data_IF_616976307099
#
_entry.id   IF_616976307099
#
_cell.length_a   1.000
_cell.length_b   1.000
_cell.length_c   1.000
_cell.angle_alpha   90.00
_cell.angle_beta   90.00
_cell.angle_gamma   90.00
#
_symmetry.space_group_name_H-M   'P 1'
#
loop_
_entity.id
_entity.type
_entity.pdbx_description
1 polymer ?
#
# COMPACT_ATOMS: atom_id res chain seq x y z
N UNK A 1 32.94 -7.43 -7.58
CA UNK A 1 31.93 -6.98 -7.17
C UNK A 1 31.73 -5.54 -8.44
N UNK A 2 31.02 -5.73 -9.48
CA UNK A 2 31.26 -4.26 -10.48
C UNK A 2 29.65 -3.81 -10.01
N UNK A 3 29.80 -2.48 -9.48
CA UNK A 3 28.66 -1.52 -9.07
C UNK A 3 28.64 -0.57 -10.40
N UNK A 4 27.28 -0.44 -10.46
CA UNK A 4 26.58 1.00 -11.19
C UNK A 4 26.77 1.99 -10.74
N UNK A 5 27.38 3.32 -11.44
CA UNK A 5 27.23 4.15 -10.35
C UNK A 5 26.75 5.49 -11.52
N UNK A 6 26.39 5.13 -12.40
CA UNK A 6 25.71 6.37 -13.40
C UNK A 6 24.45 5.83 -14.25
N UNK A 7 23.44 6.76 -14.55
CA UNK A 7 22.37 6.06 -15.47
C UNK A 7 22.37 5.50 -17.04
N UNK A 8 23.73 6.27 -17.38
CA UNK A 8 24.14 5.41 -18.66
C UNK A 8 24.77 4.60 -18.37
N UNK A 9 25.82 4.04 -17.82
CA UNK A 9 26.03 2.51 -17.09
C UNK A 9 24.62 1.47 -17.51
N UNK A 10 23.42 2.16 -16.57
CA UNK A 10 22.37 1.09 -16.64
C UNK A 10 21.74 1.39 -17.84
N UNK A 11 22.01 2.18 -18.45
CA UNK A 11 21.07 2.52 -19.80
C UNK A 11 21.79 1.36 -20.62
N UNK A 12 23.31 1.57 -21.35
CA UNK A 12 23.53 0.58 -21.76
C UNK A 12 23.41 -1.35 -21.63
N UNK A 13 23.31 -1.37 -20.48
CA UNK A 13 22.40 -3.12 -19.97
C UNK A 13 21.14 -3.26 -20.53
N UNK A 14 20.30 -1.90 -20.36
CA UNK A 14 19.26 -2.30 -20.86
C UNK A 14 18.75 -1.84 -22.11
N UNK A 15 19.79 -1.71 -23.48
CA UNK A 15 19.59 -0.95 -24.56
C UNK A 15 18.84 -1.40 -25.73
N UNK A 16 17.65 -2.78 -25.40
CA UNK A 16 16.68 -2.85 -25.86
C UNK A 16 15.69 -2.12 -26.23
N UNK A 17 15.33 -1.47 -24.95
CA UNK A 17 14.55 -0.18 -25.06
C UNK A 17 13.18 -0.63 -24.42
N UNK A 18 12.26 -0.21 -24.58
CA UNK A 18 10.79 -0.14 -23.99
C UNK A 18 9.83 -0.70 -25.27
N UNK A 19 9.61 -1.80 -25.20
CA UNK A 19 8.23 -2.32 -26.24
C UNK A 19 7.06 -1.16 -26.10
N UNK A 20 5.73 -1.43 -26.95
CA UNK A 20 4.77 -0.26 -27.30
C UNK A 20 4.13 -0.97 -25.80
N UNK A 21 3.88 -1.74 -26.27
CA UNK A 21 3.20 -2.22 -25.12
C UNK A 21 3.73 -1.81 -23.76
N UNK A 22 4.34 -2.17 -23.23
CA UNK A 22 5.30 -1.40 -22.18
C UNK A 22 4.97 -0.09 -21.81
N UNK A 23 5.05 1.13 -22.76
CA UNK A 23 4.87 2.13 -22.80
C UNK A 23 3.47 2.70 -22.52
N UNK A 24 2.35 2.12 -23.55
CA UNK A 24 0.80 1.79 -23.85
C UNK A 24 0.15 1.39 -22.80
N UNK A 25 0.66 1.16 -22.00
CA UNK A 25 -0.14 1.35 -20.59
C UNK A 25 -0.05 1.80 -19.79
N UNK A 26 0.81 3.11 -20.16
CA UNK A 26 0.65 4.26 -18.53
C UNK A 26 -0.08 5.11 -19.10
N UNK A 27 -0.90 5.56 -18.31
CA UNK A 27 -1.94 6.26 -18.61
C UNK A 27 -1.95 7.24 -17.35
N UNK A 28 -2.66 8.73 -17.29
CA UNK A 28 -2.48 9.77 -16.41
C UNK A 28 -4.41 9.47 -15.69
N UNK A 29 -4.92 8.75 -16.12
CA UNK A 29 -6.14 8.59 -15.63
C UNK A 29 -6.50 7.10 -15.77
N UNK A 30 -7.43 6.26 -14.81
CA UNK A 30 -8.26 5.58 -15.09
C UNK A 30 -9.22 5.25 -16.19
N UNK A 31 -8.18 4.56 -16.74
CA UNK A 31 -9.43 4.01 -18.01
C UNK A 31 -10.18 2.89 -17.43
N UNK A 32 -11.95 2.66 -17.76
CA UNK A 32 -12.56 1.62 -16.99
C UNK A 32 -12.08 0.13 -16.75
N UNK A 33 -11.16 0.23 -17.43
CA UNK A 33 -10.78 -1.48 -17.00
C UNK A 33 -9.43 -1.44 -15.86
N UNK A 34 -8.98 -0.54 -15.45
CA UNK A 34 -7.95 0.22 -14.60
C UNK A 34 -9.13 0.69 -13.83
N UNK A 35 -9.83 1.13 -13.62
CA UNK A 35 -10.77 1.10 -12.81
C UNK A 35 -11.60 -0.02 -11.75
N UNK A 36 -11.94 -1.07 -12.29
CA UNK A 36 -12.33 -2.26 -12.35
C UNK A 36 -11.43 -2.98 -11.17
N UNK A 37 -9.65 -2.98 -12.16
CA UNK A 37 -8.63 -3.57 -10.99
C UNK A 37 -8.44 -2.79 -9.46
N UNK A 38 -8.73 -1.43 -9.34
CA UNK A 38 -8.38 -0.80 -8.54
C UNK A 38 -9.43 -1.06 -7.48
N UNK A 39 -10.91 -1.11 -7.87
CA UNK A 39 -12.58 -1.85 -7.39
C UNK A 39 -12.08 -2.67 -6.28
N UNK A 40 -11.15 -4.23 -7.14
CA UNK A 40 -11.18 -5.18 -6.63
C UNK A 40 -10.28 -5.47 -5.65
N UNK A 41 -9.14 -4.50 -5.52
CA UNK A 41 -8.37 -4.39 -4.73
C UNK A 41 -8.79 -4.52 -3.04
N UNK A 42 -8.54 -5.19 -2.01
CA UNK A 42 -8.44 -5.19 -1.11
C UNK A 42 -7.43 -4.58 0.09
N UNK A 43 -6.17 -4.65 -0.57
CA UNK A 43 -4.85 -4.37 0.12
C UNK A 43 -4.03 -3.47 -1.10
N UNK A 44 -3.94 -1.98 -0.35
CA UNK A 44 -2.36 -1.49 -1.32
C UNK A 44 -1.05 -1.33 -0.52
N UNK A 45 0.25 -1.19 -0.89
CA UNK A 45 1.65 -1.06 -0.33
C UNK A 45 1.21 1.06 -0.71
N UNK A 46 1.04 2.01 0.35
CA UNK A 46 1.18 3.02 0.42
C UNK A 46 2.93 2.99 0.67
N UNK A 47 3.21 3.59 -0.51
CA UNK A 47 5.14 4.50 -0.63
C UNK A 47 4.60 6.10 0.24
N UNK A 48 5.58 6.52 0.68
CA UNK A 48 5.47 8.41 0.98
C UNK A 48 7.13 8.16 0.79
N UNK A 49 7.01 9.79 1.04
CA UNK A 49 9.00 10.12 1.31
C UNK A 49 8.94 11.42 2.46
N UNK A 50 9.40 11.34 2.92
CA UNK A 50 9.64 12.41 4.01
C UNK A 50 11.62 13.00 4.20
N UNK A 51 11.51 13.47 5.01
CA UNK A 51 12.86 13.96 5.66
C UNK A 51 14.30 12.61 6.09
N UNK A 52 13.49 11.88 6.83
CA UNK A 52 13.77 10.57 7.05
C UNK A 52 14.15 9.77 6.37
N UNK A 53 13.70 9.93 4.69
CA UNK A 53 14.10 9.19 3.72
C UNK A 53 12.30 8.38 3.55
N UNK A 54 12.25 7.36 2.79
CA UNK A 54 11.48 6.80 2.12
C UNK A 54 10.11 5.73 3.06
N UNK A 55 9.35 5.72 3.05
CA UNK A 55 8.23 4.89 4.27
C UNK A 55 7.46 4.06 3.10
N UNK A 56 7.05 2.80 3.60
CA UNK A 56 6.23 1.64 2.96
C UNK A 56 5.04 1.29 3.70
N UNK A 57 4.10 1.49 3.91
CA UNK A 57 3.15 1.10 4.73
C UNK A 57 1.81 0.00 4.20
N UNK A 58 1.43 -1.02 4.76
CA UNK A 58 0.65 -1.65 4.03
C UNK A 58 -1.05 -0.97 4.72
N UNK A 59 -1.68 -1.13 3.87
CA UNK A 59 -3.27 -0.47 3.93
C UNK A 59 -4.33 -1.64 3.43
N UNK A 60 -5.19 -1.78 4.05
CA UNK A 60 -6.66 -2.62 3.57
C UNK A 60 -7.63 -2.40 4.40
N UNK A 61 -8.70 -3.09 3.49
CA UNK A 61 -9.91 -2.71 3.61
C UNK A 61 -11.01 -3.62 3.59
N UNK A 62 -12.12 -3.86 3.68
CA UNK A 62 -13.23 -4.89 3.33
C UNK A 62 -13.66 -4.12 2.17
N UNK A 63 -13.55 -5.04 0.64
CA UNK A 63 -14.12 -4.84 -0.38
C UNK A 63 -12.70 -3.82 -0.75
N UNK A 64 -12.70 -2.85 -1.14
CA UNK A 64 -11.90 -1.69 -1.91
C UNK A 64 -11.05 -0.64 -1.21
N UNK A 65 -9.72 -0.83 -0.82
CA UNK A 65 -9.01 -0.10 0.05
C UNK A 65 -8.92 1.68 -0.24
N UNK A 66 -9.64 2.01 -1.49
CA UNK A 66 -10.05 3.09 -1.92
C UNK A 66 -10.90 3.42 -2.30
N UNK A 67 -11.36 4.98 -2.10
CA UNK A 67 -13.16 4.98 -3.00
C UNK A 67 -12.41 5.87 -4.46
N UNK A 68 -13.25 5.49 -5.13
CA UNK A 68 -12.63 5.80 -6.48
C UNK A 68 -13.51 7.25 -6.70
N UNK A 69 -12.91 8.18 -6.78
CA UNK A 69 -13.85 9.63 -7.13
C UNK A 69 -14.09 10.07 -8.37
N UNK A 70 -13.36 9.87 -9.33
CA UNK A 70 -13.00 10.39 -10.75
C UNK A 70 -12.05 9.13 -11.16
N UNK A 71 -11.94 9.91 -12.72
CA UNK A 71 -10.94 9.08 -13.19
C UNK A 71 -9.22 9.40 -12.63
N UNK A 72 -9.05 10.29 -11.99
CA UNK A 72 -7.81 11.45 -11.71
C UNK A 72 -7.87 11.20 -10.29
N UNK A 73 -9.06 11.13 -9.21
CA UNK A 73 -9.17 11.58 -7.89
C UNK A 73 -9.24 9.54 -7.01
N UNK A 74 -8.42 9.84 -6.21
CA UNK A 74 -8.63 8.32 -5.09
C UNK A 74 -9.17 9.22 -3.95
N UNK A 75 -9.75 8.44 -3.09
CA UNK A 75 -10.08 8.80 -1.67
C UNK A 75 -9.54 7.81 -0.80
N UNK A 76 -8.40 8.13 0.17
CA UNK A 76 -8.08 6.29 1.27
C UNK A 76 -8.74 7.03 2.75
N UNK A 77 -9.57 6.30 3.30
CA UNK A 77 -9.63 6.39 4.70
C UNK A 77 -8.67 6.00 5.66
N UNK A 78 -8.21 6.65 6.73
CA UNK A 78 -7.29 6.40 7.41
C UNK A 78 -7.97 5.61 8.28
N UNK A 79 -8.43 4.84 8.56
CA UNK A 79 -9.09 3.92 9.56
C UNK A 79 -8.17 3.70 10.99
N UNK A 80 -8.90 3.38 12.21
CA UNK A 80 -8.46 3.38 13.22
C UNK A 80 -6.80 2.09 13.41
N UNK A 81 -5.80 2.93 13.26
CA UNK A 81 -4.20 1.89 13.78
C UNK A 81 -3.60 2.58 14.84
N UNK A 82 -2.37 2.30 14.78
CA UNK A 82 -1.31 2.34 16.35
C UNK A 82 -1.02 3.55 16.14
N UNK A 83 -1.84 4.84 15.89
CA UNK A 83 -1.51 5.92 15.87
C UNK A 83 -0.15 6.26 15.39
N UNK A 84 0.54 5.31 14.64
CA UNK A 84 1.96 5.51 13.19
C UNK A 84 1.83 6.22 12.70
N UNK A 85 1.55 7.57 12.34
CA UNK A 85 1.51 8.29 11.02
C UNK A 85 2.35 9.25 10.44
N UNK A 86 3.17 8.41 9.90
CA UNK A 86 4.46 8.43 9.24
C UNK A 86 3.96 8.78 8.33
N UNK A 87 3.48 8.10 7.27
CA UNK A 87 3.25 8.21 5.91
C UNK A 87 2.31 9.29 5.69
N UNK A 88 1.46 9.72 7.10
CA UNK A 88 0.76 11.13 6.97
C UNK A 88 1.55 12.66 7.04
N UNK A 89 2.09 12.11 7.99
CA UNK A 89 3.16 13.18 8.18
C UNK A 89 4.00 13.57 7.12
N UNK A 90 4.16 12.51 6.67
CA UNK A 90 5.12 12.55 5.06
C UNK A 90 4.40 13.16 4.39
N UNK A 91 2.93 13.01 3.54
CA UNK A 91 2.54 13.62 3.07
C UNK A 91 2.14 15.25 3.04
N UNK A 92 1.58 15.58 4.26
CA UNK A 92 1.86 16.55 5.13
C UNK A 92 3.05 17.68 4.92
N UNK A 93 4.04 17.16 4.64
CA UNK A 93 5.49 18.05 4.23
C UNK A 93 6.38 17.31 2.87
N UNK A 94 5.87 16.96 2.31
CA UNK A 94 5.70 15.76 0.73
C UNK A 94 4.63 15.20 -0.04
N UNK A 95 3.94 16.24 -1.09
CA UNK A 95 2.23 15.02 -1.30
C UNK A 95 2.78 14.02 -2.09
N UNK A 96 3.92 13.77 -2.77
CA UNK A 96 4.51 12.59 -3.58
C UNK A 96 4.42 11.05 -2.91
N UNK A 97 3.44 10.42 -3.68
CA UNK A 97 3.26 9.07 -3.54
C UNK A 97 3.07 8.14 -4.40
N UNK A 98 2.94 6.76 -3.88
CA UNK A 98 3.06 5.74 -4.78
C UNK A 98 2.12 4.48 -4.43
N UNK A 99 1.36 3.84 -5.13
CA UNK A 99 0.65 2.80 -4.86
C UNK A 99 0.63 1.89 -5.13
N UNK A 100 1.19 0.45 -4.74
CA UNK A 100 0.96 -0.45 -5.59
C UNK A 100 -0.50 -1.42 -4.82
N UNK A 101 -1.37 -1.99 -5.68
CA UNK A 101 -2.37 -3.05 -5.81
C UNK A 101 -2.22 -4.22 -5.59
N UNK A 102 -2.71 -4.94 -4.66
CA UNK A 102 -2.79 -6.61 -4.84
C UNK A 102 -3.63 -7.22 -4.54
N UNK A 103 -4.53 -8.04 -5.73
CA UNK A 103 -5.64 -8.57 -5.76
C UNK A 103 -5.47 -10.45 -5.58
N UNK A 104 -5.62 -10.55 -3.96
CA UNK A 104 -5.72 -11.86 -3.80
C UNK A 104 -6.41 -12.90 -4.88
N UNK A 105 -5.32 -13.69 -5.10
CA UNK A 105 -5.37 -14.75 -6.55
C UNK A 105 -5.02 -14.18 -8.41
N UNK A 106 -4.78 -12.81 -7.99
CA UNK A 106 -4.66 -12.43 -9.04
C UNK A 106 -3.12 -11.94 -9.47
N UNK A 107 -2.27 -12.47 -10.12
CA UNK A 107 -0.89 -12.38 -10.76
C UNK A 107 -0.57 -10.77 -11.13
N UNK A 108 -1.78 -10.20 -11.75
CA UNK A 108 -1.59 -8.65 -12.16
C UNK A 108 -1.78 -7.55 -10.68
N UNK A 109 -0.96 -6.66 -10.58
CA UNK A 109 -0.99 -5.93 -10.07
C UNK A 109 -1.27 -4.09 -10.46
N UNK A 110 -1.71 -3.35 -10.18
CA UNK A 110 -2.06 -2.09 -10.31
C UNK A 110 -0.81 -1.54 -9.26
N UNK A 111 -0.14 0.06 -10.61
CA UNK A 111 0.29 0.78 -9.50
C UNK A 111 -0.40 2.31 -10.14
N UNK A 112 0.14 3.22 -8.91
CA UNK A 112 -0.19 4.21 -9.01
C UNK A 112 0.67 5.22 -8.33
N UNK A 113 1.27 6.26 -9.28
CA UNK A 113 2.43 7.41 -8.71
C UNK A 113 1.54 8.67 -9.09
N UNK A 114 1.35 9.51 -7.92
CA UNK A 114 0.71 10.71 -7.79
C UNK A 114 0.90 11.49 -6.65
N UNK A 115 0.25 12.34 -5.81
CA UNK A 115 0.11 13.64 -5.24
C UNK A 115 -1.04 13.39 -3.69
N UNK A 116 -0.74 13.47 -2.72
CA UNK A 116 -1.98 13.05 -1.14
C UNK A 116 -2.00 14.62 -0.90
N UNK A 117 -3.05 15.10 -0.24
CA UNK A 117 -3.53 15.77 0.92
C UNK A 117 -3.90 15.29 1.90
N UNK A 118 -3.49 15.38 2.98
CA UNK A 118 -4.69 15.09 4.32
C UNK A 118 -5.58 15.67 4.74
N UNK A 119 -6.62 15.14 4.57
CA UNK A 119 -8.10 15.97 4.97
C UNK A 119 -8.83 15.47 6.11
N UNK A 120 -9.26 16.05 6.99
CA UNK A 120 -9.84 16.03 8.15
C UNK A 120 -11.53 16.87 8.54
N UNK A 121 -11.60 16.99 7.05
CA UNK A 121 -13.32 17.19 6.53
C UNK A 121 -14.45 16.50 7.20
N UNK A 122 -15.61 17.12 7.90
CA UNK A 122 -16.29 16.49 8.89
C UNK A 122 -17.34 15.89 7.65
N UNK A 123 -17.57 16.24 6.39
CA UNK A 123 -18.51 15.83 5.49
C UNK A 123 -18.10 14.58 4.83
N UNK A 124 -16.58 14.66 4.51
CA UNK A 124 -15.83 13.77 3.92
C UNK A 124 -15.54 12.43 4.84
N UNK A 125 -15.34 12.80 6.36
CA UNK A 125 -15.40 11.85 7.09
C UNK A 125 -16.37 11.07 7.06
N UNK A 126 -17.43 11.51 7.46
CA UNK A 126 -18.96 11.14 7.66
C UNK A 126 -19.38 10.32 6.65
N UNK A 127 -19.42 10.77 5.42
CA UNK A 127 -19.11 10.03 4.19
C UNK A 127 -18.38 8.22 3.89
N UNK A 128 -17.60 8.02 5.02
CA UNK A 128 -16.81 7.04 5.07
C UNK A 128 -17.05 5.90 6.53
N UNK A 129 -18.27 5.09 6.60
CA UNK A 129 -18.97 4.49 7.84
C UNK A 129 -18.70 3.04 7.51
N UNK A 130 -17.92 2.48 8.87
CA UNK A 130 -17.93 0.97 9.25
C UNK A 130 -18.07 0.91 10.73
N UNK A 131 -19.14 0.09 10.64
CA UNK A 131 -19.99 -0.51 12.08
C UNK A 131 -20.26 0.90 13.30
N UNK A 132 -20.79 1.82 12.49
CA UNK A 132 -21.26 3.46 13.27
C UNK A 132 -19.81 4.07 12.93
N UNK A 133 -18.77 3.66 12.64
CA UNK A 133 -17.43 4.16 13.22
C UNK A 133 -16.48 4.93 11.82
N UNK A 134 -15.85 6.13 11.88
CA UNK A 134 -15.53 6.60 10.84
C UNK A 134 -13.83 6.93 11.03
N UNK A 135 -13.18 7.21 9.71
CA UNK A 135 -11.72 7.24 9.79
C UNK A 135 -11.70 8.53 11.00
N UNK A 136 -10.10 8.58 10.82
CA UNK A 136 -9.48 10.22 11.70
C UNK A 136 -9.66 11.25 10.65
N UNK A 137 -8.98 10.72 9.17
CA UNK A 137 -8.57 11.28 8.55
C UNK A 137 -8.50 10.63 7.19
N UNK A 138 -8.32 11.17 5.81
CA UNK A 138 -8.69 11.12 4.37
C UNK A 138 -7.55 11.23 3.65
N UNK A 139 -6.83 10.49 3.01
CA UNK A 139 -5.62 10.67 1.76
C UNK A 139 -6.55 11.50 0.53
N UNK A 140 -6.79 12.38 0.19
CA UNK A 140 -7.26 12.56 -1.49
C UNK A 140 -5.74 12.74 -2.01
N UNK A 141 -6.08 12.09 -2.88
CA UNK A 141 -4.92 11.05 -4.32
C UNK A 141 -4.79 12.14 -5.73
N UNK A 142 -4.76 12.67 -6.04
CA UNK A 142 -4.49 13.23 -7.50
C UNK A 142 -3.69 12.13 -8.29
N UNK A 143 -3.91 11.16 -8.77
CA UNK A 143 -3.15 10.60 -10.08
C UNK A 143 -2.15 11.65 -11.30
N UNK A 144 -1.07 10.97 -10.82
CA UNK A 144 -0.26 11.43 -12.27
C UNK A 144 0.14 10.71 -13.20
N UNK A 145 0.44 9.41 -12.87
CA UNK A 145 0.26 8.11 -13.77
C UNK A 145 -0.44 6.91 -12.90
N UNK A 146 -0.84 5.96 -14.01
CA UNK A 146 -1.77 4.61 -13.46
C UNK A 146 -1.60 3.46 -14.40
N UNK A 147 -1.31 2.52 -14.14
CA UNK A 147 -0.73 1.43 -15.11
C UNK A 147 -0.78 -0.21 -14.29
N UNK A 148 -0.97 -1.30 -15.01
CA UNK A 148 -0.64 -2.35 -14.67
C UNK A 148 0.97 -2.73 -14.56
N UNK A 149 1.35 -3.60 -13.64
CA UNK A 149 2.43 -4.21 -13.86
C UNK A 149 2.74 -5.79 -13.84
N UNK A 150 4.04 -5.92 -14.61
CA UNK A 150 4.11 -7.55 -14.92
C UNK A 150 3.67 -8.63 -14.15
N UNK A 151 2.94 -9.34 -14.36
CA UNK A 151 2.92 -10.47 -12.94
C UNK A 151 4.23 -11.20 -12.67
N UNK A 152 5.50 -11.45 -13.47
CA UNK A 152 6.22 -12.10 -13.05
C UNK A 152 6.92 -11.77 -11.79
N UNK A 153 6.95 -11.10 -10.87
CA UNK A 153 7.10 -11.04 -9.77
C UNK A 153 6.51 -12.21 -8.86
N UNK A 154 5.16 -12.26 -8.61
CA UNK A 154 3.92 -12.81 -8.15
C UNK A 154 4.09 -14.39 -8.61
N UNK A 155 4.33 -14.36 -10.22
CA UNK A 155 4.47 -15.71 -10.55
C UNK A 155 5.80 -16.86 -10.10
N UNK A 156 6.67 -16.10 -9.92
CA UNK A 156 8.01 -15.90 -9.02
C UNK A 156 8.22 -16.11 -7.92
N UNK A 157 7.13 -15.93 -7.14
CA UNK A 157 7.48 -15.90 -5.45
C UNK A 157 6.23 -16.50 -5.38
N UNK A 158 5.46 -16.96 -6.54
CA UNK A 158 4.52 -18.06 -5.77
C UNK A 158 3.28 -17.44 -4.56
N UNK A 159 2.89 -16.26 -4.75
CA UNK A 159 2.63 -15.46 -3.74
C UNK A 159 1.23 -15.86 -3.54
N UNK A 160 0.89 -16.51 -3.90
CA UNK A 160 -0.77 -16.74 -4.23
C UNK A 160 -1.00 -18.58 -4.26
N UNK A 161 -0.15 -19.07 -4.11
CA UNK A 161 0.15 -20.62 -4.41
C UNK A 161 0.46 -21.25 -3.19
N UNK A 162 -1.23 -21.85 -2.54
CA UNK A 162 -1.08 -22.34 -0.87
C UNK A 162 -0.56 -23.16 -0.60
N UNK A 163 -0.38 -24.22 -1.77
CA UNK A 163 0.65 -25.31 -1.47
C UNK A 163 1.61 -24.91 -0.87
N UNK A 164 2.79 -23.26 -1.10
CA UNK A 164 3.71 -22.62 -0.75
C UNK A 164 3.59 -21.92 0.22
N UNK A 165 2.59 -21.71 0.94
CA UNK A 165 2.80 -20.86 2.08
C UNK A 165 3.44 -21.41 3.42
N UNK A 166 4.00 -20.43 3.91
CA UNK A 166 4.64 -20.22 5.15
C UNK A 166 3.87 -20.88 6.40
N UNK A 167 3.91 -21.94 6.88
CA UNK A 167 3.26 -22.18 8.22
C UNK A 167 3.57 -21.19 9.21
N UNK A 168 2.28 -20.32 9.60
CA UNK A 168 2.11 -18.82 10.54
C UNK A 168 2.87 -19.28 12.02
N UNK A 169 2.78 -20.77 12.15
CA UNK A 169 3.41 -20.67 13.41
C UNK A 169 4.67 -21.31 13.60
N UNK A 170 5.41 -21.14 12.56
CA UNK A 170 6.78 -21.16 12.10
C UNK A 170 7.43 -19.71 11.93
N UNK A 171 6.54 -18.34 12.00
CA UNK A 171 7.10 -17.46 11.97
C UNK A 171 7.00 -16.62 13.13
N UNK A 172 8.00 -15.67 13.59
CA UNK A 172 7.90 -14.55 14.89
C UNK A 172 6.48 -14.03 14.70
N UNK A 173 5.84 -14.22 16.40
CA UNK A 173 5.09 -13.16 16.58
C UNK A 173 5.55 -11.87 16.80
N UNK A 174 4.79 -10.42 16.58
CA UNK A 174 4.77 -9.14 16.72
C UNK A 174 5.29 -9.17 18.25
N UNK A 175 4.97 -9.78 19.21
CA UNK A 175 5.55 -9.75 20.77
C UNK A 175 6.65 -10.25 20.70
N UNK A 176 7.60 -11.32 19.84
CA UNK A 176 8.84 -11.69 20.25
C UNK A 176 9.69 -10.88 19.16
N UNK A 177 9.21 -10.38 18.25
CA UNK A 177 10.03 -9.00 17.77
C UNK A 177 10.11 -7.82 18.84
N UNK A 178 9.02 -7.57 19.36
CA UNK A 178 9.09 -6.23 19.88
C UNK A 178 10.06 -6.61 21.79
N UNK A 179 10.30 -8.39 21.60
CA UNK A 179 10.89 -8.48 22.50
C UNK A 179 12.51 -8.22 22.27
N UNK A 180 12.37 -9.30 21.09
CA UNK A 180 14.09 -8.82 20.37
C UNK A 180 14.30 -7.22 20.09
N UNK A 181 13.86 -6.14 19.96
CA UNK A 181 14.10 -4.76 20.09
C UNK A 181 14.12 -4.28 21.13
N UNK A 182 13.60 -4.53 22.23
CA UNK A 182 13.49 -3.78 23.58
C UNK A 182 13.31 -5.25 24.45
N UNK A 183 14.32 -5.49 25.13
CA UNK A 183 14.72 -6.39 26.00
C UNK A 183 13.38 -6.75 27.41
N UNK A 184 13.12 -5.97 27.76
CA UNK A 184 12.19 -5.75 28.91
C UNK A 184 10.77 -5.90 28.39
N UNK A 185 10.60 -6.26 27.35
CA UNK A 185 9.38 -6.14 26.95
C UNK A 185 8.50 -7.46 26.98
N UNK A 186 7.41 -7.40 27.65
CA UNK A 186 5.82 -8.62 28.02
C UNK A 186 5.49 -8.93 26.89
N UNK A 187 6.30 -10.21 26.15
CA UNK A 187 5.67 -10.27 24.43
C UNK A 187 4.90 -10.94 24.71
N UNK A 188 4.96 -12.23 26.02
CA UNK A 188 4.01 -13.28 26.08
C UNK A 188 2.21 -12.74 26.68
N UNK A 189 1.79 -11.65 26.83
CA UNK A 189 1.04 -10.77 27.38
C UNK A 189 0.42 -10.15 26.07
N UNK A 190 1.67 -9.58 25.30
CA UNK A 190 0.92 -8.70 24.13
C UNK A 190 0.44 -9.34 22.79
N UNK A 191 0.95 -10.85 22.46
CA UNK A 191 0.91 -11.85 21.55
C UNK A 191 -0.78 -12.77 22.28
N UNK A 192 -0.87 -13.02 23.58
CA UNK A 192 -2.09 -13.34 24.35
C UNK A 192 -3.08 -12.49 24.06
N UNK A 193 -3.04 -11.49 24.08
CA UNK A 193 -4.10 -10.01 23.64
C UNK A 193 -4.06 -9.46 22.13
N UNK A 194 -3.62 -9.96 21.59
CA UNK A 194 -3.29 -9.04 20.18
C UNK A 194 -4.45 -9.46 19.67
N UNK A 195 -5.05 -10.68 19.43
CA UNK A 195 -6.11 -11.44 19.00
C UNK A 195 -7.53 -10.39 18.97
N UNK A 196 -7.82 -10.66 20.56
CA UNK A 196 -8.59 -9.89 21.20
C UNK A 196 -9.12 -8.59 20.70
N UNK A 197 -7.90 -7.70 21.01
CA UNK A 197 -7.28 -6.42 20.61
C UNK A 197 -7.79 -5.68 19.75
N UNK A 198 -7.37 -6.01 18.82
CA UNK A 198 -7.08 -5.97 17.13
C UNK A 198 -8.66 -5.85 16.82
N UNK A 199 -9.67 -6.93 17.34
CA UNK A 199 -11.08 -7.37 16.61
C UNK A 199 -11.67 -6.16 17.24
N UNK A 200 -11.21 -5.69 18.58
CA UNK A 200 -12.03 -4.55 19.25
C UNK A 200 -12.05 -3.12 18.50
N UNK A 201 -10.67 -2.74 17.73
CA UNK A 201 -9.73 -1.35 17.64
C UNK A 201 -9.77 -1.36 16.13
N UNK A 202 -10.37 -2.39 15.08
CA UNK A 202 -9.81 -2.88 13.50
C UNK A 202 -10.37 -1.40 12.89
N UNK A 203 -11.26 -0.63 13.76
CA UNK A 203 -12.02 0.52 12.65
C UNK A 203 -12.09 1.75 13.85
#
# INVERSE_FOLDING_TARGET
MKIISTVEELAAIYAGGLTQASVAKVTKYLTPLYRQMIEASPFVALATVGPEGLDCSPRGDVGGVVRIVDETTLHMPDWRGNNRVDSLSNIVRDPRLALMFLIPGSNTTMRINGRGVVSNDEALLSSFEMDGRHPRTVIVISIDEVYFQCARALIRSELWNPENFANPDSLPTPGLMLKAATDDFDHATYDREWAGRAAKTMW
#
